data_IF_066096780487
#
_entry.id   IF_066096780487
#
_cell.length_a   1.000
_cell.length_b   1.000
_cell.length_c   1.000
_cell.angle_alpha   90.00
_cell.angle_beta   90.00
_cell.angle_gamma   90.00
#
_symmetry.space_group_name_H-M   'P 1'
#
loop_
_entity.id
_entity.type
_entity.pdbx_description
1 polymer ?
#
# COMPACT_ATOMS: atom_id res chain seq x y z
N UNK A 1 -12.99 38.01 12.42
CA UNK A 1 -12.91 37.01 13.29
C UNK A 1 -13.39 35.90 12.30
N UNK A 2 -15.09 35.86 12.23
CA UNK A 2 -15.24 35.31 11.70
C UNK A 2 -15.44 34.95 10.21
N UNK A 3 -14.56 36.00 9.45
CA UNK A 3 -13.80 36.24 8.14
C UNK A 3 -13.07 34.81 7.68
N UNK A 4 -12.16 35.12 9.15
CA UNK A 4 -11.08 33.83 8.80
C UNK A 4 -11.86 32.90 8.98
N UNK A 5 -12.62 32.16 9.99
CA UNK A 5 -13.07 31.00 9.73
C UNK A 5 -13.93 30.57 8.51
N UNK A 6 -14.27 31.40 7.85
CA UNK A 6 -15.04 31.19 6.76
C UNK A 6 -14.01 30.84 5.81
N UNK A 7 -13.39 31.66 5.50
CA UNK A 7 -11.91 31.50 4.64
C UNK A 7 -11.25 29.87 4.30
N UNK A 8 -10.80 29.01 5.99
CA UNK A 8 -10.58 28.12 6.57
C UNK A 8 -11.17 27.14 6.31
N UNK A 9 -13.18 27.33 6.01
CA UNK A 9 -13.78 26.45 5.83
C UNK A 9 -13.96 26.22 4.19
N UNK A 10 -14.08 26.86 3.53
CA UNK A 10 -14.14 27.38 2.05
C UNK A 10 -12.72 26.26 1.53
N UNK A 11 -11.82 26.78 2.39
CA UNK A 11 -10.30 26.15 1.49
C UNK A 11 -10.65 24.68 1.72
N UNK A 12 -11.06 24.23 3.35
CA UNK A 12 -11.06 23.15 3.41
C UNK A 12 -12.37 21.98 2.54
N UNK A 13 -13.16 22.97 2.07
CA UNK A 13 -13.78 22.41 1.21
C UNK A 13 -13.76 21.90 -0.17
N UNK A 14 -12.87 22.68 -0.63
CA UNK A 14 -12.16 23.13 -2.09
C UNK A 14 -11.08 21.95 -2.40
N UNK A 15 -10.20 21.78 -1.01
CA UNK A 15 -9.20 20.89 -0.48
C UNK A 15 -9.93 19.85 -0.70
N UNK A 16 -11.20 19.36 -0.24
CA UNK A 16 -12.10 18.04 -0.13
C UNK A 16 -12.15 17.28 -1.38
N UNK A 17 -12.86 18.50 -2.26
CA UNK A 17 -13.16 18.41 -3.06
C UNK A 17 -12.00 17.94 -4.70
N UNK A 18 -10.96 18.43 -4.20
CA UNK A 18 -9.69 18.07 -5.10
C UNK A 18 -9.14 16.82 -4.80
N UNK A 19 -9.09 16.30 -3.66
CA UNK A 19 -9.10 15.13 -3.09
C UNK A 19 -10.02 14.18 -3.34
N UNK A 20 -11.12 14.50 -3.86
CA UNK A 20 -12.25 12.93 -4.05
C UNK A 20 -12.09 12.91 -5.83
N UNK A 21 -11.44 13.78 -6.46
CA UNK A 21 -11.09 13.59 -8.12
C UNK A 21 -10.10 12.36 -7.77
N UNK A 22 -10.38 11.67 -8.40
CA UNK A 22 -9.39 10.07 -8.96
C UNK A 22 -9.31 10.03 -10.45
N UNK A 23 -8.50 9.59 -11.46
CA UNK A 23 -8.33 8.96 -12.58
C UNK A 23 -9.04 8.25 -13.23
N UNK A 24 -9.85 8.16 -14.23
CA UNK A 24 -10.84 7.13 -14.82
C UNK A 24 -10.35 6.04 -15.89
N UNK A 25 -8.76 6.48 -16.21
CA UNK A 25 -8.01 5.66 -17.22
C UNK A 25 -6.53 5.16 -16.32
N UNK A 26 -6.58 4.08 -17.14
CA UNK A 26 -4.99 3.31 -16.52
C UNK A 26 -3.51 4.11 -17.26
N UNK A 27 -3.23 4.78 -17.00
CA UNK A 27 -1.76 4.93 -17.65
C UNK A 27 -0.60 4.82 -16.14
N UNK A 28 0.20 4.31 -16.63
CA UNK A 28 1.40 4.18 -15.76
C UNK A 28 2.82 5.09 -15.83
N UNK A 29 3.08 5.38 -14.66
CA UNK A 29 4.67 6.37 -14.89
C UNK A 29 5.88 5.66 -14.57
N UNK A 30 7.14 5.65 -15.32
CA UNK A 30 7.84 4.74 -15.11
C UNK A 30 9.24 5.98 -14.75
N UNK A 31 9.88 5.62 -13.71
CA UNK A 31 10.89 6.44 -13.45
C UNK A 31 12.36 5.71 -12.62
N UNK A 32 13.12 6.16 -13.14
CA UNK A 32 14.42 5.68 -12.45
C UNK A 32 14.30 6.51 -10.56
N UNK A 33 15.39 5.47 -10.20
CA UNK A 33 15.50 6.12 -8.80
C UNK A 33 16.57 7.39 -8.20
N UNK A 34 17.48 7.56 -9.40
CA UNK A 34 17.98 9.26 -9.22
C UNK A 34 17.30 10.07 -10.13
N UNK A 35 15.90 9.66 -10.45
CA UNK A 35 15.35 11.01 -10.78
C UNK A 35 13.97 11.36 -10.07
N UNK A 36 14.21 10.60 -8.42
CA UNK A 36 13.09 10.40 -7.38
C UNK A 36 12.82 12.29 -7.23
N UNK A 37 13.76 13.08 -7.14
CA UNK A 37 13.39 14.43 -6.84
C UNK A 37 12.17 14.99 -8.02
N UNK A 38 12.24 14.53 -8.90
CA UNK A 38 11.03 15.05 -9.66
C UNK A 38 9.18 14.90 -9.34
N UNK A 39 9.41 13.28 -8.43
CA UNK A 39 7.79 13.12 -8.10
C UNK A 39 6.97 13.96 -7.97
N UNK A 40 7.25 14.84 -6.99
CA UNK A 40 6.52 15.98 -6.62
C UNK A 40 5.59 17.07 -8.41
N UNK A 41 5.88 16.83 -9.60
CA UNK A 41 5.43 17.30 -10.51
C UNK A 41 4.79 16.08 -11.13
N UNK A 42 5.03 14.89 -10.77
CA UNK A 42 3.92 13.47 -11.48
C UNK A 42 2.73 13.53 -10.58
N UNK A 43 3.18 13.93 -9.32
CA UNK A 43 1.96 13.20 -8.50
C UNK A 43 0.75 14.39 -9.09
N UNK A 44 0.81 15.59 -9.58
CA UNK A 44 -0.03 16.01 -10.47
C UNK A 44 -1.11 15.27 -11.27
N UNK A 45 -0.56 14.16 -12.44
CA UNK A 45 -1.09 13.47 -13.20
C UNK A 45 -1.74 11.91 -12.29
N UNK A 46 -1.81 12.25 -10.73
CA UNK A 46 -2.50 11.05 -10.10
C UNK A 46 -2.40 9.67 -10.97
N UNK A 47 -1.65 9.47 -11.25
CA UNK A 47 -1.02 8.01 -12.06
C UNK A 47 -0.23 7.15 -11.36
N UNK A 48 -0.45 5.93 -11.48
CA UNK A 48 0.78 4.90 -10.54
C UNK A 48 1.81 5.30 -11.25
N UNK A 49 2.91 5.30 -10.23
CA UNK A 49 4.19 5.44 -10.86
C UNK A 49 5.42 4.51 -10.47
N UNK A 50 5.88 4.26 -11.36
CA UNK A 50 6.50 2.61 -10.91
C UNK A 50 8.38 3.67 -10.58
N UNK A 51 9.12 3.33 -10.07
CA UNK A 51 10.77 3.86 -10.03
C UNK A 51 11.30 2.42 -9.36
N UNK A 52 12.07 2.37 -10.56
CA UNK A 52 13.33 1.18 -10.80
C UNK A 52 14.50 1.62 -10.55
N UNK A 53 14.76 0.23 -10.01
CA UNK A 53 16.56 0.37 -9.55
C UNK A 53 16.72 1.13 -7.58
N UNK A 54 15.81 1.48 -7.32
CA UNK A 54 15.84 1.53 -5.95
C UNK A 54 16.77 0.38 -4.99
N UNK A 55 17.51 1.46 -4.07
CA UNK A 55 18.57 0.31 -2.86
C UNK A 55 17.64 0.16 -1.89
N UNK A 56 17.25 -1.11 -1.76
CA UNK A 56 16.48 -1.20 -0.57
C UNK A 56 17.10 -2.04 0.35
N UNK A 57 16.94 -2.15 1.61
CA UNK A 57 17.60 -2.38 2.69
C UNK A 57 17.26 -3.91 2.91
N UNK A 58 17.97 -4.79 3.39
CA UNK A 58 17.62 -6.04 3.79
C UNK A 58 16.92 -6.59 4.87
N UNK A 59 15.98 -5.40 5.26
CA UNK A 59 14.63 -5.70 6.39
C UNK A 59 13.74 -5.99 5.90
N UNK A 60 12.99 -6.54 6.73
CA UNK A 60 11.59 -7.78 6.30
C UNK A 60 11.44 -8.31 5.49
N UNK A 61 12.23 -8.97 5.19
CA UNK A 61 12.75 -10.77 4.81
C UNK A 61 12.83 -11.75 6.04
N UNK A 62 12.25 -12.89 5.22
CA UNK A 62 11.60 -13.92 6.14
C UNK A 62 13.19 -14.37 6.90
N UNK A 63 14.33 -14.06 6.46
CA UNK A 63 15.69 -14.33 6.98
C UNK A 63 16.18 -13.57 7.83
N UNK A 64 15.65 -12.51 7.95
CA UNK A 64 16.21 -11.17 8.83
C UNK A 64 14.88 -11.36 10.36
N UNK A 65 13.71 -12.05 9.83
CA UNK A 65 12.72 -11.65 10.86
C UNK A 65 12.98 -13.29 11.59
N UNK A 66 13.92 -14.64 11.01
CA UNK A 66 13.97 -15.90 11.70
C UNK A 66 15.82 -15.37 12.76
N UNK A 67 15.71 -14.35 12.54
CA UNK A 67 16.59 -13.67 13.43
C UNK A 67 16.74 -13.46 14.68
N UNK A 68 14.90 -12.88 14.43
CA UNK A 68 14.71 -12.23 15.84
C UNK A 68 13.59 -13.43 16.37
N UNK A 69 13.72 -14.18 17.70
CA UNK A 69 13.45 -15.27 17.86
C UNK A 69 11.98 -14.91 19.24
N UNK A 70 11.88 -13.59 19.44
CA UNK A 70 10.87 -12.92 20.36
C UNK A 70 9.39 -12.98 19.36
N UNK A 71 10.21 -12.55 17.50
CA UNK A 71 8.87 -12.29 16.83
C UNK A 71 8.36 -13.51 16.20
N UNK A 72 8.61 -14.39 16.12
CA UNK A 72 8.49 -15.81 15.48
C UNK A 72 7.87 -15.95 16.90
N UNK A 73 7.84 -16.15 18.14
CA UNK A 73 7.28 -16.94 19.18
C UNK A 73 6.05 -16.29 19.37
N UNK A 74 5.77 -14.91 18.47
CA UNK A 74 4.32 -14.19 18.78
C UNK A 74 3.15 -14.85 18.34
N UNK A 75 2.41 -14.84 19.30
CA UNK A 75 1.02 -15.66 18.75
C UNK A 75 0.14 -14.54 17.95
N UNK A 76 0.18 -14.88 16.56
CA UNK A 76 -0.72 -13.67 15.48
C UNK A 76 -2.11 -14.43 15.58
N UNK A 77 -2.66 -15.31 15.54
CA UNK A 77 -3.96 -16.22 16.95
C UNK A 77 -3.69 -16.78 17.54
N UNK A 78 -5.23 -17.10 18.54
CA UNK A 78 -4.97 -17.98 19.54
C UNK A 78 -4.18 -19.22 19.56
N UNK A 79 -3.89 -20.09 18.53
CA UNK A 79 -2.92 -20.74 18.79
C UNK A 79 -2.31 -21.09 17.65
N UNK A 80 -1.82 -20.30 17.03
CA UNK A 80 -0.99 -19.79 15.70
C UNK A 80 0.41 -19.10 16.31
N UNK A 81 1.45 -19.38 16.47
CA UNK A 81 2.52 -18.64 16.24
C UNK A 81 2.91 -18.11 14.85
N UNK A 82 3.78 -17.11 14.56
CA UNK A 82 4.33 -16.68 13.59
C UNK A 82 5.22 -17.71 12.80
N UNK A 83 6.07 -18.31 13.95
CA UNK A 83 6.81 -19.34 13.42
C UNK A 83 5.86 -20.52 12.55
N UNK A 84 4.87 -21.46 13.08
CA UNK A 84 4.14 -22.14 12.42
C UNK A 84 3.78 -21.84 11.01
N UNK A 85 3.12 -20.42 11.32
CA UNK A 85 2.75 -19.81 9.98
C UNK A 85 3.59 -20.19 9.15
N UNK A 86 5.00 -19.47 9.11
CA UNK A 86 5.69 -19.19 7.68
C UNK A 86 6.21 -20.35 7.90
N UNK A 87 6.37 -21.46 8.84
CA UNK A 87 6.77 -22.95 8.54
C UNK A 87 5.55 -23.76 7.14
N UNK A 88 4.46 -23.25 7.27
CA UNK A 88 3.24 -23.74 6.57
C UNK A 88 3.01 -22.95 5.67
N UNK A 89 3.48 -22.97 3.95
CA UNK A 89 3.35 -22.47 2.66
C UNK A 89 1.81 -22.51 2.71
N UNK A 90 0.82 -23.46 3.01
CA UNK A 90 -0.35 -23.20 2.72
C UNK A 90 -1.54 -22.84 3.35
N UNK A 91 -0.55 -23.08 4.93
CA UNK A 91 -1.65 -21.66 5.78
C UNK A 91 -1.13 -20.75 5.47
N UNK A 92 -0.13 -20.35 5.23
CA UNK A 92 0.54 -18.68 4.91
C UNK A 92 -0.37 -17.91 3.95
N UNK A 93 -0.94 -18.88 2.58
CA UNK A 93 -1.98 -18.49 1.57
C UNK A 93 -2.94 -18.19 1.96
N UNK A 94 -3.92 -18.66 2.96
CA UNK A 94 -5.20 -18.89 3.72
C UNK A 94 -5.34 -17.64 4.27
N UNK A 95 -4.29 -17.26 5.35
CA UNK A 95 -4.29 -16.95 6.85
C UNK A 95 -4.86 -14.91 6.73
N UNK A 96 -5.93 -15.03 7.33
CA UNK A 96 -6.47 -13.81 6.77
C UNK A 96 -5.45 -12.47 7.85
N UNK A 97 -4.30 -12.27 7.58
CA UNK A 97 -3.70 -10.67 8.16
C UNK A 97 -4.22 -9.60 8.13
N UNK A 98 -3.95 -8.95 9.11
CA UNK A 98 -4.66 -8.08 9.79
C UNK A 98 -3.81 -6.88 9.84
N UNK A 99 -4.49 -5.55 9.38
CA UNK A 99 -3.56 -4.30 9.23
C UNK A 99 -2.54 -3.96 10.86
N UNK A 100 -3.26 -4.56 11.82
CA UNK A 100 -2.75 -4.44 13.02
C UNK A 100 -1.50 -5.33 12.91
N UNK A 101 -1.63 -6.35 12.61
CA UNK A 101 -0.20 -7.77 12.56
C UNK A 101 0.68 -7.55 11.72
N UNK A 102 0.03 -6.72 10.46
CA UNK A 102 1.48 -6.48 9.19
C UNK A 102 1.77 -5.10 10.00
N UNK A 103 1.08 -4.01 10.38
CA UNK A 103 1.62 -2.85 11.20
C UNK A 103 3.14 -3.58 12.19
N UNK A 104 2.35 -4.32 13.36
CA UNK A 104 3.38 -4.69 13.91
C UNK A 104 5.19 -4.99 13.60
N UNK A 105 4.76 -6.00 12.11
CA UNK A 105 6.14 -6.55 11.67
C UNK A 105 6.65 -5.68 10.89
N UNK A 106 5.99 -4.10 10.61
CA UNK A 106 6.80 -3.98 9.78
C UNK A 106 7.41 -2.40 11.15
N UNK A 107 7.10 -2.72 12.02
CA UNK A 107 8.01 -2.03 13.17
C UNK A 107 8.98 -3.18 13.73
N UNK A 108 8.77 -3.57 14.23
CA UNK A 108 9.49 -5.14 14.58
C UNK A 108 10.76 -5.75 13.22
N UNK A 109 10.73 -5.49 11.89
CA UNK A 109 11.37 -5.73 11.35
C UNK A 109 12.25 -4.40 10.81
N UNK A 110 11.73 -3.07 11.66
CA UNK A 110 13.12 -2.17 11.36
C UNK A 110 12.58 -1.11 9.95
N UNK A 111 11.35 -1.41 8.83
CA UNK A 111 10.87 -0.82 8.35
C UNK A 111 10.72 0.59 8.32
N UNK A 112 10.15 0.28 9.61
CA UNK A 112 9.31 1.84 9.80
C UNK A 112 10.23 2.94 10.01
N UNK A 113 11.43 2.10 11.02
CA UNK A 113 12.51 3.76 11.12
C UNK A 113 13.09 3.94 9.79
N UNK A 114 13.12 2.65 9.01
CA UNK A 114 13.92 2.87 7.81
C UNK A 114 13.27 3.60 7.25
N UNK A 115 11.81 3.83 6.57
CA UNK A 115 11.15 4.60 5.93
C UNK A 115 11.21 5.83 6.29
N UNK A 116 11.17 5.91 7.38
CA UNK A 116 10.72 7.31 8.24
C UNK A 116 12.23 8.16 8.18
N UNK A 117 13.21 7.74 8.28
CA UNK A 117 14.94 8.48 7.98
C UNK A 117 15.32 8.86 6.44
N UNK A 118 14.60 7.58 5.46
CA UNK A 118 15.03 7.45 4.07
C UNK A 118 14.41 7.63 3.10
N UNK A 119 13.17 7.41 3.33
CA UNK A 119 12.47 7.87 2.16
C UNK A 119 11.37 8.31 1.87
N UNK A 120 10.65 8.70 3.81
CA UNK A 120 9.64 9.51 3.77
C UNK A 120 9.90 11.14 3.24
N UNK A 121 10.54 11.43 3.57
CA UNK A 121 10.61 13.19 3.55
C UNK A 121 10.98 13.21 1.25
N UNK A 122 11.35 12.31 1.10
CA UNK A 122 11.78 12.47 -0.62
C UNK A 122 10.25 11.97 -1.77
N UNK A 123 9.22 11.40 -0.55
CA UNK A 123 7.57 11.64 -1.06
C UNK A 123 6.71 12.43 -1.00
N UNK A 124 7.40 13.52 -0.01
CA UNK A 124 6.72 14.64 0.56
C UNK A 124 6.82 15.65 -0.92
N UNK A 125 5.59 16.43 -1.45
CA UNK A 125 5.67 17.40 -2.36
C UNK A 125 6.05 18.33 -2.27
N UNK A 126 6.76 19.19 -1.01
CA UNK A 126 7.55 19.89 -0.64
C UNK A 126 8.26 19.28 1.03
N UNK A 127 9.85 19.45 0.87
CA UNK A 127 10.19 19.47 2.16
C UNK A 127 9.84 20.16 3.56
N UNK A 128 8.81 21.28 3.28
CA UNK A 128 8.30 22.45 4.17
C UNK A 128 7.30 21.75 4.37
N UNK A 129 6.32 20.89 3.87
CA UNK A 129 4.77 20.51 3.92
C UNK A 129 5.31 19.28 5.28
N UNK A 130 6.60 18.74 5.51
CA UNK A 130 6.52 17.84 7.01
C UNK A 130 5.14 17.93 7.68
N UNK A 131 5.59 18.87 8.27
CA UNK A 131 4.12 19.00 9.71
C UNK A 131 2.67 18.55 9.13
N UNK A 132 3.05 18.83 8.04
CA UNK A 132 1.18 18.53 7.76
C UNK A 132 0.89 17.25 7.49
N UNK A 133 2.22 16.57 7.22
CA UNK A 133 2.26 14.96 6.59
C UNK A 133 1.95 13.87 7.44
N UNK A 134 1.31 13.03 8.10
CA UNK A 134 1.94 11.43 8.78
C UNK A 134 1.74 10.25 7.94
N UNK A 135 2.48 9.65 8.34
CA UNK A 135 3.11 8.31 7.45
C UNK A 135 1.98 6.86 8.35
N UNK A 136 2.14 5.98 7.76
CA UNK A 136 1.65 4.87 8.24
C UNK A 136 1.91 3.85 7.63
N UNK A 137 2.49 2.39 8.14
CA UNK A 137 3.39 1.20 7.51
C UNK A 137 2.87 0.41 7.85
N UNK A 138 3.04 -1.12 7.15
CA UNK A 138 2.77 -2.33 7.52
C UNK A 138 3.21 -3.31 6.04
N UNK A 139 3.94 -4.32 6.98
CA UNK A 139 4.42 -5.13 6.25
C UNK A 139 3.46 -7.00 6.17
N UNK A 140 3.50 -7.07 4.94
CA UNK A 140 2.44 -8.01 4.40
C UNK A 140 3.34 -9.12 3.94
N UNK A 141 3.11 -10.28 4.60
CA UNK A 141 3.76 -11.56 4.50
C UNK A 141 2.99 -12.09 3.09
N UNK A 142 3.30 -12.87 2.03
CA UNK A 142 2.73 -13.45 0.60
C UNK A 142 1.33 -12.69 0.20
N UNK A 143 0.56 -12.14 0.98
CA UNK A 143 -0.46 -11.52 0.52
C UNK A 143 -1.25 -10.00 0.97
N UNK A 144 -1.80 -9.26 0.47
CA UNK A 144 -2.95 -8.18 1.35
C UNK A 144 -4.05 -8.15 -0.04
N UNK A 145 -5.46 -8.89 0.97
CA UNK A 145 -6.20 -8.79 -0.25
C UNK A 145 -6.80 -7.13 -0.45
N UNK A 146 -7.98 -7.32 -1.16
CA UNK A 146 -8.51 -5.94 -1.65
C UNK A 146 -8.72 -5.14 -0.62
N UNK A 147 -8.03 -4.10 -1.56
CA UNK A 147 -8.04 -2.56 -0.15
C UNK A 147 -8.51 -1.21 -1.11
N UNK A 148 -9.18 -0.27 -0.91
CA UNK A 148 -8.47 0.93 -1.00
C UNK A 148 -7.35 2.16 -0.94
N UNK A 149 -7.13 2.72 -1.31
CA UNK A 149 -5.59 3.36 -1.26
C UNK A 149 -6.34 4.91 -0.69
N UNK A 150 -5.75 5.32 0.52
CA UNK A 150 -6.71 6.49 0.72
C UNK A 150 -5.06 7.70 1.29
N UNK A 151 -3.97 7.06 1.60
CA UNK A 151 -2.90 7.88 1.81
C UNK A 151 -3.24 8.55 0.25
N UNK A 152 -2.39 10.43 0.51
CA UNK A 152 -2.10 10.80 -0.65
C UNK A 152 -1.09 10.04 -1.54
N UNK A 153 -0.31 9.46 -1.00
CA UNK A 153 0.42 8.36 -2.19
C UNK A 153 0.11 6.97 -0.89
N UNK A 154 0.23 6.13 -1.68
CA UNK A 154 0.78 4.95 -1.31
C UNK A 154 2.02 3.87 -2.04
N UNK A 155 2.60 3.90 -1.09
CA UNK A 155 3.85 3.08 -1.52
C UNK A 155 3.84 1.62 -1.17
N UNK A 156 4.08 0.68 -1.99
CA UNK A 156 4.33 -0.71 -2.28
C UNK A 156 5.54 -0.96 -2.70
N UNK A 157 6.53 -1.49 -1.87
CA UNK A 157 7.64 -2.11 -2.14
C UNK A 157 8.33 -3.67 -1.61
N UNK A 158 7.88 -4.95 -2.60
CA UNK A 158 8.67 -5.75 -2.35
C UNK A 158 9.99 -6.00 -1.60
N UNK A 159 10.03 -6.52 -0.19
CA UNK A 159 11.54 -6.66 0.33
C UNK A 159 11.54 -8.23 0.20
N UNK A 160 11.26 -8.47 -0.17
CA UNK A 160 11.53 -10.53 -0.62
C UNK A 160 10.39 -10.79 -1.78
N UNK A 161 11.29 -11.45 -2.81
CA UNK A 161 10.46 -11.99 -3.92
C UNK A 161 9.49 -10.78 -4.88
N UNK A 162 8.89 -11.68 -5.91
CA UNK A 162 7.84 -11.02 -6.72
C UNK A 162 6.59 -10.76 -6.24
N UNK A 163 6.16 -9.85 -6.32
CA UNK A 163 4.73 -9.54 -5.85
C UNK A 163 3.70 -9.15 -7.08
N UNK A 164 2.72 -9.53 -7.07
CA UNK A 164 1.66 -9.41 -8.28
C UNK A 164 0.70 -7.94 -7.37
N UNK A 165 0.66 -6.88 -8.35
CA UNK A 165 -0.41 -5.93 -7.97
C UNK A 165 -1.62 -6.14 -8.86
N UNK A 166 -2.74 -5.96 -8.42
CA UNK A 166 -3.80 -5.45 -9.25
C UNK A 166 -4.43 -4.37 -8.92
N UNK A 167 -4.52 -3.59 -9.77
CA UNK A 167 -5.47 -2.17 -9.98
C UNK A 167 -6.44 -2.50 -10.37
N UNK A 168 -7.50 -1.60 -10.16
CA UNK A 168 -8.48 -1.91 -10.28
C UNK A 168 -9.60 0.19 -10.01
N UNK A 169 -9.81 0.20 -10.59
CA UNK A 169 -10.37 2.01 -10.11
C UNK A 169 -11.77 2.20 -9.33
N UNK A 170 -11.70 3.26 -8.98
CA UNK A 170 -12.80 3.26 -7.82
C UNK A 170 -14.33 2.73 -8.47
N UNK A 171 -14.35 3.28 -9.85
CA UNK A 171 -15.89 2.93 -10.78
C UNK A 171 -15.70 1.37 -11.01
N UNK A 172 -15.14 0.69 -10.66
CA UNK A 172 -15.14 -0.97 -10.33
C UNK A 172 -15.88 -0.95 -9.16
N UNK A 173 -15.68 -0.83 -7.64
CA UNK A 173 -16.61 -1.09 -7.00
C UNK A 173 -17.89 -1.25 -6.96
N UNK A 174 -18.89 -1.04 -7.77
CA UNK A 174 -19.95 -1.60 -7.90
C UNK A 174 -19.95 -2.93 -8.54
N UNK A 175 -19.33 -3.28 -9.17
CA UNK A 175 -19.15 -5.04 -9.75
C UNK A 175 -18.41 -5.63 -8.93
N UNK A 176 -17.68 -5.09 -7.34
CA UNK A 176 -17.32 -5.86 -6.54
C UNK A 176 -18.29 -6.70 -5.48
N UNK A 177 -18.31 -7.81 -4.88
CA UNK A 177 -19.30 -7.82 -3.74
C UNK A 177 -19.34 -7.13 -2.88
N UNK A 178 -20.24 -6.79 -2.36
CA UNK A 178 -20.46 -6.19 -1.20
C UNK A 178 -19.80 -5.73 0.14
N UNK A 179 -18.70 -7.46 0.65
CA UNK A 179 -17.61 -7.25 1.55
C UNK A 179 -16.62 -7.72 0.66
N UNK A 180 -15.95 -7.31 -0.54
CA UNK A 180 -15.10 -7.15 -1.25
C UNK A 180 -13.65 -6.71 -0.26
N UNK A 181 -13.75 -5.92 0.88
CA UNK A 181 -12.25 -5.78 1.19
C UNK A 181 -11.94 -6.53 2.00
N UNK A 182 -10.57 -7.08 2.10
CA UNK A 182 -9.28 -7.96 2.38
C UNK A 182 -10.03 -9.41 1.92
N UNK A 183 -10.91 -9.49 0.84
CA UNK A 183 -10.81 -10.96 -0.19
C UNK A 183 -9.73 -10.80 -1.24
N UNK A 184 -9.40 -11.67 -1.37
CA UNK A 184 -8.12 -12.15 -2.61
C UNK A 184 -9.49 -11.37 -4.32
N UNK A 185 -8.58 -10.73 -4.80
CA UNK A 185 -9.32 -10.86 -6.28
C UNK A 185 -9.38 -11.75 -7.23
N UNK A 186 -8.35 -12.19 -7.06
CA UNK A 186 -8.04 -13.80 -7.83
C UNK A 186 -9.18 -15.03 -7.54
N UNK A 187 -9.25 -14.75 -6.48
CA UNK A 187 -10.46 -15.84 -5.25
C UNK A 187 -11.88 -15.57 -5.65
N UNK A 188 -12.07 -14.57 -5.96
CA UNK A 188 -13.91 -14.16 -6.51
C UNK A 188 -14.05 -14.97 -7.86
N UNK A 189 -15.41 -15.49 -7.59
CA UNK A 189 -16.29 -16.52 -8.45
C UNK A 189 -17.18 -15.40 -8.95
N UNK A 190 -17.91 -16.05 -10.41
CA UNK A 190 -18.93 -15.53 -10.62
C UNK A 190 -20.48 -15.71 -9.80
N UNK A 191 -20.85 -16.28 -9.02
CA UNK A 191 -21.43 -16.83 -7.65
C UNK A 191 -21.16 -15.52 -6.74
N UNK A 192 -20.14 -14.79 -6.18
CA UNK A 192 -20.09 -13.87 -5.40
C UNK A 192 -20.16 -12.53 -6.39
N UNK A 193 -19.76 -12.59 -7.64
CA UNK A 193 -20.19 -11.33 -8.79
C UNK A 193 -20.34 -11.74 -9.79
N UNK A 194 -21.84 -11.72 -10.12
CA UNK A 194 -22.30 -12.27 -11.40
C UNK A 194 -21.47 -11.40 -12.89
N UNK A 195 -21.24 -10.05 -12.87
CA UNK A 195 -20.61 -9.00 -13.32
C UNK A 195 -19.02 -9.21 -13.26
N UNK A 196 -18.32 -9.99 -13.22
CA UNK A 196 -17.07 -10.64 -12.66
C UNK A 196 -15.89 -10.28 -13.91
N UNK A 197 -16.17 -10.96 -15.49
CA UNK A 197 -16.01 -10.41 -16.42
C UNK A 197 -15.72 -8.83 -17.20
N UNK A 198 -16.60 -7.96 -16.79
CA UNK A 198 -16.46 -7.00 -16.84
C UNK A 198 -15.79 -5.78 -15.94
N UNK A 199 -14.95 -6.16 -14.74
CA UNK A 199 -14.43 -5.75 -14.17
C UNK A 199 -13.11 -5.66 -15.19
N UNK A 200 -12.58 -4.63 -15.42
CA UNK A 200 -11.35 -3.89 -16.04
C UNK A 200 -10.10 -3.73 -14.68
N UNK A 201 -9.20 -4.44 -15.19
CA UNK A 201 -7.88 -4.52 -14.05
C UNK A 201 -6.44 -4.28 -14.50
N UNK A 202 -5.77 -4.24 -13.89
CA UNK A 202 -3.90 -3.70 -14.38
C UNK A 202 -3.39 -4.68 -13.00
N UNK A 203 -2.51 -5.46 -13.92
CA UNK A 203 -1.78 -6.39 -13.41
C UNK A 203 -0.20 -6.06 -13.42
N UNK A 204 0.06 -5.67 -12.17
CA UNK A 204 1.78 -5.04 -11.91
C UNK A 204 2.89 -6.09 -11.46
N UNK A 205 3.51 -6.85 -12.02
CA UNK A 205 5.03 -8.13 -11.46
C UNK A 205 5.92 -7.04 -10.73
N UNK A 206 5.93 -6.42 -9.46
CA UNK A 206 7.07 -5.70 -8.92
C UNK A 206 7.78 -6.65 -8.24
N UNK A 207 9.23 -6.53 -8.35
CA UNK A 207 10.06 -7.57 -7.68
C UNK A 207 10.78 -6.55 -7.13
N UNK A 208 11.77 -7.22 -5.94
CA UNK A 208 12.66 -6.78 -4.97
C UNK A 208 13.82 -5.81 -6.10
N UNK A 209 13.63 -4.52 -5.84
CA UNK A 209 14.09 -3.03 -5.83
C UNK A 209 13.53 -2.05 -7.26
N UNK A 210 12.10 -2.79 -7.21
CA UNK A 210 11.39 -1.69 -7.27
C UNK A 210 10.33 -1.05 -6.53
N UNK A 211 9.82 0.19 -6.77
CA UNK A 211 8.85 0.44 -5.90
C UNK A 211 7.80 0.96 -6.67
N UNK A 212 6.36 0.98 -6.19
CA UNK A 212 5.16 1.36 -6.85
C UNK A 212 4.40 2.54 -5.94
N UNK A 213 4.49 3.56 -6.53
CA UNK A 213 3.51 4.49 -5.91
C UNK A 213 2.53 4.76 -6.22
N UNK A 214 1.24 4.73 -5.61
CA UNK A 214 -0.38 4.70 -5.73
C UNK A 214 -1.11 6.06 -5.57
N UNK A 215 -1.65 6.80 -6.11
CA UNK A 215 -2.18 7.49 -5.64
C UNK A 215 -3.98 7.25 -4.92
N UNK A 216 -4.50 8.34 -4.13
CA UNK A 216 -5.60 8.04 -3.68
C UNK A 216 -6.51 7.44 -4.27
N UNK A 217 -7.85 6.20 -3.85
CA UNK A 217 -8.72 6.19 -4.35
C UNK A 217 -8.30 5.21 -5.26
N UNK A 218 -7.67 4.21 -5.60
CA UNK A 218 -7.37 2.44 -6.20
C UNK A 218 -7.50 1.64 -5.51
N UNK A 219 -8.70 0.81 -5.81
CA UNK A 219 -8.28 -0.44 -5.33
C UNK A 219 -7.23 -1.30 -5.43
N UNK A 220 -6.62 -1.79 -4.56
CA UNK A 220 -5.42 -2.61 -4.93
C UNK A 220 -4.96 -4.08 -4.35
N UNK A 221 -5.18 -4.95 -4.84
CA UNK A 221 -4.94 -6.17 -4.54
C UNK A 221 -3.41 -6.66 -4.57
N UNK A 222 -2.60 -7.46 -3.66
CA UNK A 222 -1.73 -7.73 -3.12
C UNK A 222 -1.03 -9.39 -3.30
N UNK A 223 -0.77 -10.06 -3.97
CA UNK A 223 0.09 -11.57 -4.19
C UNK A 223 1.02 -11.87 -4.42
N UNK A 224 1.43 -12.62 -3.56
CA UNK A 224 3.11 -13.58 -3.96
C UNK A 224 2.93 -13.87 -5.03
N UNK A 225 4.11 -13.69 -5.97
CA UNK A 225 4.32 -15.08 -6.88
C UNK A 225 5.63 -15.80 -6.23
N UNK A 226 6.79 -15.42 -5.68
CA UNK A 226 7.61 -16.25 -5.09
C UNK A 226 8.11 -15.72 -4.06
N UNK A 227 6.94 -16.05 -2.86
CA UNK A 227 7.01 -16.06 -1.66
C UNK A 227 7.62 -14.55 -1.03
N UNK A 228 6.74 -13.57 -1.35
CA UNK A 228 7.13 -12.11 -1.58
C UNK A 228 6.67 -11.69 -0.22
N UNK A 229 7.41 -11.24 0.62
CA UNK A 229 7.17 -9.63 1.39
C UNK A 229 7.09 -8.55 1.25
N UNK A 230 5.97 -8.16 1.10
CA UNK A 230 5.46 -6.74 0.66
C UNK A 230 5.66 -5.32 2.18
N UNK A 231 6.27 -4.32 1.62
CA UNK A 231 6.36 -3.61 2.74
C UNK A 231 5.42 -2.22 1.73
N UNK A 232 4.35 -1.86 2.96
CA UNK A 232 3.41 -0.67 2.38
C UNK A 232 3.39 0.58 3.28
N UNK A 233 3.72 1.45 2.10
CA UNK A 233 3.96 2.84 3.39
C UNK A 233 3.05 3.60 2.62
N UNK A 234 2.05 4.58 3.42
CA UNK A 234 1.35 5.35 3.40
C UNK A 234 1.19 6.61 4.03
N UNK A 235 1.37 7.67 3.11
CA UNK A 235 1.67 8.84 3.07
C UNK A 235 0.08 9.51 3.35
N UNK A 236 0.36 10.38 4.59
CA UNK A 236 -1.44 10.84 4.50
C UNK A 236 -1.54 12.38 4.85
N UNK A 237 -2.27 12.98 4.15
CA UNK A 237 -2.88 14.44 4.34
C UNK A 237 -3.56 14.52 4.84
N UNK A 238 -3.74 15.23 6.65
CA UNK A 238 -5.34 15.75 6.98
C UNK A 238 -6.43 15.16 6.69
N UNK A 239 -6.44 15.61 5.11
CA UNK A 239 -7.79 15.25 4.51
C UNK A 239 -8.19 13.63 4.39
N UNK A 240 -6.82 12.93 3.77
CA UNK A 240 -6.67 11.74 4.04
C UNK A 240 -6.70 10.62 5.22
N UNK A 241 -6.46 11.56 6.03
CA UNK A 241 -6.72 10.76 7.50
C UNK A 241 -8.51 10.28 7.64
N UNK A 242 -9.07 11.61 7.18
CA UNK A 242 -10.77 11.65 7.30
C UNK A 242 -11.71 10.74 6.61
N UNK A 243 -10.27 10.16 5.70
CA UNK A 243 -11.49 9.51 4.23
C UNK A 243 -11.36 7.66 4.68
#
# INVERSE_FOLDING_TARGET
MIEIFIIFTVLFFIAVLFYKQANEQFEILQIQADRIHELPTLYVDRSPIVISDFQLPNLGTEQELQKRPNILQMSIAPNLSLQQLLASPNALQTFPFTPKTASFLSKESGLHIWFEHHLYQQLLPSPYTKFLYSFKTSLWPNHRGLFKTTGFQTLIMPTQGTASVSLLLSKMVPYLPTRWQGRQFHSLTPQDTPLLNQIKFMEIKLRKGNILLLPAHLIVDIRSIDSAWCFIGEVHHPISILA
#
